data_IF_762422164370
#
_entry.id   IF_762422164370
#
_cell.length_a   1.000
_cell.length_b   1.000
_cell.length_c   1.000
_cell.angle_alpha   90.00
_cell.angle_beta   90.00
_cell.angle_gamma   90.00
#
_symmetry.space_group_name_H-M   'P 1'
#
loop_
_entity.id
_entity.type
_entity.pdbx_description
1 polymer ?
#
# COMPACT_ATOMS: atom_id res chain seq x y z
N UNK A 1 15.37 8.69 -75.43
CA UNK A 1 16.73 8.07 -76.53
C UNK A 1 17.52 7.57 -75.80
N UNK A 2 17.94 6.05 -76.35
CA UNK A 2 18.94 5.27 -75.74
C UNK A 2 18.71 4.29 -74.53
N UNK A 3 18.58 2.95 -74.99
CA UNK A 3 18.60 2.15 -74.44
C UNK A 3 19.85 1.55 -73.70
N UNK A 4 20.13 0.75 -73.15
CA UNK A 4 21.20 -0.63 -73.08
C UNK A 4 20.48 -1.45 -72.02
N UNK A 5 20.25 -2.70 -72.96
CA UNK A 5 19.84 -3.97 -71.86
C UNK A 5 21.45 -4.73 -72.05
N UNK A 6 21.38 -4.98 -70.56
CA UNK A 6 22.24 -6.68 -70.47
C UNK A 6 21.35 -7.56 -69.76
N UNK A 7 21.73 -9.03 -70.94
CA UNK A 7 21.34 -10.12 -70.51
C UNK A 7 21.97 -10.94 -69.89
N UNK A 8 21.70 -11.62 -69.02
CA UNK A 8 23.22 -12.27 -68.71
C UNK A 8 22.24 -14.02 -68.69
N UNK A 9 23.11 -14.73 -69.15
CA UNK A 9 22.79 -16.28 -69.28
C UNK A 9 22.67 -16.99 -68.10
N UNK A 10 21.73 -17.79 -67.78
CA UNK A 10 21.39 -18.99 -66.98
C UNK A 10 22.45 -19.98 -66.97
N UNK A 11 23.24 -20.65 -65.99
CA UNK A 11 23.88 -21.90 -65.90
C UNK A 11 23.34 -22.63 -64.56
N UNK A 12 22.61 -23.68 -64.65
CA UNK A 12 21.93 -24.35 -63.55
C UNK A 12 23.28 -24.97 -63.07
N UNK A 13 23.48 -24.87 -61.60
CA UNK A 13 24.32 -26.32 -61.09
C UNK A 13 23.62 -26.79 -60.05
N UNK A 14 23.55 -27.77 -60.60
CA UNK A 14 22.46 -29.07 -59.65
C UNK A 14 23.39 -29.08 -58.08
N UNK A 15 22.68 -28.94 -57.22
CA UNK A 15 23.19 -29.32 -55.69
C UNK A 15 22.03 -30.53 -54.84
N UNK A 16 23.37 -31.59 -54.98
CA UNK A 16 22.93 -32.49 -54.43
C UNK A 16 22.58 -32.12 -52.89
N UNK A 17 21.20 -33.41 -52.04
CA UNK A 17 20.86 -32.85 -50.82
C UNK A 17 21.78 -33.72 -49.87
N UNK A 18 22.49 -32.42 -49.20
CA UNK A 18 23.56 -33.21 -48.25
C UNK A 18 22.41 -33.74 -46.83
N UNK A 19 22.66 -34.97 -46.71
CA UNK A 19 22.03 -35.58 -45.40
C UNK A 19 21.76 -35.37 -44.13
N UNK A 20 21.05 -34.62 -44.08
CA UNK A 20 21.46 -34.04 -42.44
C UNK A 20 20.81 -34.90 -41.43
N UNK A 21 21.92 -35.74 -40.51
CA UNK A 21 21.54 -36.40 -39.30
C UNK A 21 20.93 -35.47 -38.62
N UNK A 22 19.60 -35.59 -38.30
CA UNK A 22 19.07 -35.58 -36.49
C UNK A 22 19.65 -35.89 -35.66
N UNK A 23 20.25 -35.36 -34.76
CA UNK A 23 20.57 -35.90 -33.51
C UNK A 23 19.31 -35.91 -32.58
N UNK A 24 18.69 -36.60 -32.05
CA UNK A 24 17.87 -36.40 -31.17
C UNK A 24 18.42 -36.17 -29.84
N UNK A 25 18.58 -35.22 -29.47
CA UNK A 25 19.25 -34.60 -27.60
C UNK A 25 17.55 -34.91 -26.98
N UNK A 26 17.92 -35.93 -26.47
CA UNK A 26 16.68 -37.28 -25.49
C UNK A 26 17.27 -36.01 -24.46
N UNK A 27 16.77 -34.62 -23.63
CA UNK A 27 17.06 -33.90 -23.07
C UNK A 27 16.42 -34.38 -21.35
N UNK A 28 16.90 -35.30 -21.10
CA UNK A 28 16.72 -35.91 -19.27
C UNK A 28 16.83 -34.54 -18.88
N UNK A 29 15.00 -33.90 -18.49
CA UNK A 29 14.98 -32.86 -17.42
C UNK A 29 14.86 -33.75 -16.24
N UNK A 30 15.73 -33.68 -15.31
CA UNK A 30 16.19 -33.92 -14.13
C UNK A 30 14.68 -32.97 -13.30
N UNK A 31 13.80 -33.52 -12.91
CA UNK A 31 12.88 -32.69 -12.38
C UNK A 31 13.05 -32.63 -11.05
N UNK A 32 14.45 -31.46 -10.59
CA UNK A 32 14.58 -31.57 -9.16
C UNK A 32 13.65 -31.03 -8.22
N UNK A 33 12.89 -31.73 -7.11
CA UNK A 33 11.73 -31.72 -6.34
C UNK A 33 11.97 -30.17 -5.60
N UNK A 34 10.74 -29.80 -5.84
CA UNK A 34 10.38 -28.30 -5.69
C UNK A 34 10.61 -28.77 -3.83
N UNK A 35 11.32 -28.28 -3.48
CA UNK A 35 11.01 -28.28 -1.73
C UNK A 35 10.33 -27.10 -1.46
N UNK A 36 9.08 -27.21 -0.92
CA UNK A 36 8.56 -25.71 -0.48
C UNK A 36 9.69 -25.26 0.49
N UNK A 37 10.13 -24.58 0.87
CA UNK A 37 11.05 -23.66 2.08
C UNK A 37 10.00 -23.78 3.11
N UNK A 38 9.85 -24.24 4.13
CA UNK A 38 8.86 -24.55 5.26
C UNK A 38 8.59 -22.99 5.63
N UNK A 39 7.44 -22.52 5.28
CA UNK A 39 7.16 -20.94 5.81
C UNK A 39 7.32 -20.86 6.99
N UNK A 40 7.86 -20.11 7.81
CA UNK A 40 8.43 -19.52 9.30
C UNK A 40 6.70 -19.40 9.46
N UNK A 41 5.82 -20.33 10.27
CA UNK A 41 4.96 -20.12 10.74
C UNK A 41 4.96 -18.33 11.23
N UNK A 42 3.88 -17.79 10.93
CA UNK A 42 3.73 -16.24 11.38
C UNK A 42 3.39 -16.61 12.31
N UNK A 43 4.14 -16.00 13.58
CA UNK A 43 3.37 -15.88 14.58
C UNK A 43 2.63 -14.56 15.15
N UNK A 44 1.20 -14.45 14.97
CA UNK A 44 0.24 -13.66 15.48
C UNK A 44 0.77 -12.42 16.42
N UNK A 45 0.26 -11.21 15.37
CA UNK A 45 0.89 -10.21 16.78
C UNK A 45 0.07 -10.40 18.42
N UNK A 46 0.27 -10.58 19.41
CA UNK A 46 0.14 -10.72 20.35
C UNK A 46 0.51 -9.41 21.30
N UNK A 47 -0.32 -8.63 22.02
CA UNK A 47 -0.61 -7.61 22.91
C UNK A 47 -1.67 -7.60 23.96
N UNK A 48 -1.81 -6.50 24.53
CA UNK A 48 -3.09 -6.37 25.93
C UNK A 48 -3.39 -5.24 26.11
N UNK A 49 -4.50 -4.31 26.83
CA UNK A 49 -4.93 -3.52 27.09
C UNK A 49 -4.64 -2.58 25.89
N UNK A 50 -4.61 -0.81 25.99
CA UNK A 50 -4.19 0.17 25.53
C UNK A 50 -2.80 0.08 25.17
N UNK A 51 -1.85 -0.81 25.29
CA UNK A 51 -0.42 -0.33 24.91
C UNK A 51 0.10 -0.02 23.56
N UNK A 52 0.75 0.34 22.92
CA UNK A 52 1.75 1.26 21.72
C UNK A 52 1.87 -0.26 21.34
N UNK A 53 1.76 -0.27 20.10
CA UNK A 53 2.35 -1.54 19.49
C UNK A 53 2.73 -1.38 17.82
N UNK A 54 4.33 -1.51 18.13
CA UNK A 54 4.91 -1.06 16.46
C UNK A 54 4.27 -2.45 15.38
N UNK A 55 3.78 -1.41 14.41
CA UNK A 55 2.95 -2.06 13.19
C UNK A 55 4.13 -3.22 12.44
N UNK A 56 5.83 -3.23 13.19
CA UNK A 56 6.29 -3.85 12.38
C UNK A 56 6.82 -5.51 12.48
N UNK A 57 5.45 -5.64 13.97
CA UNK A 57 4.98 -7.00 14.25
C UNK A 57 3.77 -7.30 13.83
N UNK A 58 3.39 -6.81 12.96
CA UNK A 58 2.27 -7.54 12.44
C UNK A 58 2.49 -8.58 11.28
N UNK A 59 1.46 -9.59 11.12
CA UNK A 59 1.79 -10.50 10.23
C UNK A 59 0.56 -11.29 9.62
N UNK A 60 0.68 -11.05 8.05
CA UNK A 60 1.65 -10.76 7.15
C UNK A 60 2.04 -9.35 7.23
N UNK A 61 3.15 -8.90 7.14
CA UNK A 61 3.63 -7.23 7.39
C UNK A 61 3.33 -6.56 6.27
N UNK A 62 2.69 -5.66 7.09
CA UNK A 62 2.21 -4.60 5.64
C UNK A 62 3.27 -4.31 4.97
N UNK A 63 3.65 -3.13 3.77
CA UNK A 63 4.55 -2.01 3.36
C UNK A 63 4.60 -1.10 4.04
N UNK A 64 5.56 -0.21 4.52
CA UNK A 64 5.48 1.09 5.33
C UNK A 64 6.47 2.29 4.24
N UNK A 65 5.40 3.37 4.42
CA UNK A 65 6.17 4.76 3.43
C UNK A 65 5.50 5.83 4.14
N UNK A 66 5.61 5.92 5.62
CA UNK A 66 5.51 6.93 6.48
C UNK A 66 5.64 8.29 5.84
N UNK A 67 4.54 9.02 5.33
CA UNK A 67 4.87 10.07 4.43
C UNK A 67 5.73 11.21 5.09
N UNK A 68 4.98 11.48 6.57
CA UNK A 68 5.86 12.67 7.49
C UNK A 68 7.22 12.13 7.76
N UNK A 69 7.50 10.86 7.52
CA UNK A 69 9.14 10.69 8.04
C UNK A 69 9.75 11.30 6.88
N UNK A 70 9.25 11.76 5.62
CA UNK A 70 10.41 12.78 4.70
C UNK A 70 9.25 13.94 4.33
N UNK A 71 9.81 14.55 3.51
CA UNK A 71 9.49 15.42 2.81
C UNK A 71 8.30 15.45 1.56
N UNK A 72 8.19 14.08 1.24
CA UNK A 72 6.92 14.04 0.43
C UNK A 72 5.59 13.84 1.08
N UNK A 73 4.86 14.79 1.68
CA UNK A 73 4.15 15.44 2.18
C UNK A 73 3.70 16.76 2.10
N UNK A 74 2.34 17.20 2.76
CA UNK A 74 1.70 18.57 2.39
C UNK A 74 2.75 19.55 2.74
N UNK A 75 3.27 19.50 4.03
CA UNK A 75 4.27 20.30 4.41
C UNK A 75 5.87 20.47 3.62
N UNK A 76 5.94 19.53 2.65
CA UNK A 76 7.46 19.76 2.36
C UNK A 76 8.27 19.39 3.10
N UNK A 77 8.51 18.99 4.25
CA UNK A 77 9.59 18.85 5.51
C UNK A 77 8.94 17.67 6.05
N UNK A 78 10.34 16.98 6.57
CA UNK A 78 10.31 16.02 7.77
C UNK A 78 9.95 16.34 8.79
N UNK A 79 8.31 15.57 9.34
CA UNK A 79 8.43 15.89 11.01
C UNK A 79 8.28 14.75 12.19
N UNK A 80 8.76 13.95 11.48
CA UNK A 80 9.05 12.65 12.74
C UNK A 80 10.80 12.52 12.31
N UNK A 81 11.25 11.96 13.63
CA UNK A 81 12.52 11.76 14.06
C UNK A 81 12.45 10.37 13.57
N UNK A 82 11.95 9.56 14.01
CA UNK A 82 11.81 7.97 13.96
C UNK A 82 10.69 7.51 13.13
N UNK A 83 10.86 6.24 12.92
CA UNK A 83 9.90 5.77 11.58
C UNK A 83 9.70 4.11 12.05
N UNK A 84 8.68 4.12 13.28
CA UNK A 84 8.05 2.99 14.45
C UNK A 84 7.20 3.20 14.01
N UNK A 85 5.94 2.79 13.05
CA UNK A 85 4.80 3.21 13.16
C UNK A 85 4.19 2.02 14.11
N UNK A 86 2.95 3.12 14.75
CA UNK A 86 2.42 2.47 16.26
C UNK A 86 1.32 2.64 16.16
N UNK A 87 0.52 1.36 16.83
CA UNK A 87 -1.09 1.93 17.07
C UNK A 87 -1.21 1.10 18.43
N UNK A 88 -2.74 1.73 19.21
CA UNK A 88 -2.89 1.03 20.17
C UNK A 88 -3.04 -0.74 19.68
N UNK A 89 -3.06 -1.46 20.88
CA UNK A 89 -3.26 -3.01 20.61
C UNK A 89 -4.58 -3.30 19.96
N UNK A 90 -5.79 -2.90 20.22
CA UNK A 90 -6.80 -3.10 19.77
C UNK A 90 -7.06 -3.46 18.23
N UNK A 91 -6.41 -1.74 18.07
CA UNK A 91 -6.12 -1.05 16.56
C UNK A 91 -5.30 -1.81 15.13
N UNK A 92 -4.06 -2.14 16.66
CA UNK A 92 -2.98 -2.98 15.52
C UNK A 92 -3.40 -4.43 15.43
N UNK A 93 -4.01 -5.27 16.16
CA UNK A 93 -4.93 -6.61 15.84
C UNK A 93 -5.89 -6.44 15.03
N UNK A 94 -6.53 -5.72 14.88
CA UNK A 94 -7.73 -5.10 13.66
C UNK A 94 -7.19 -4.76 12.36
N UNK A 95 -6.29 -4.33 12.78
CA UNK A 95 -5.35 -3.78 11.09
C UNK A 95 -4.59 -4.93 10.65
N UNK A 96 -4.06 -6.39 11.44
CA UNK A 96 -3.22 -7.12 11.39
C UNK A 96 -4.34 -8.43 10.33
N UNK A 97 -5.51 -8.23 11.13
CA UNK A 97 -7.11 -8.85 10.45
C UNK A 97 -7.32 -8.57 9.22
N UNK A 98 -7.04 -7.14 8.76
CA UNK A 98 -7.49 -6.75 7.20
C UNK A 98 -6.20 -7.34 6.58
N UNK A 99 -5.01 -7.20 7.18
CA UNK A 99 -3.63 -7.70 6.25
C UNK A 99 -4.08 -9.11 5.65
N UNK A 100 -4.31 -9.65 6.49
CA UNK A 100 -4.38 -11.25 6.35
C UNK A 100 -5.38 -11.68 5.42
N UNK A 101 -6.68 -10.85 5.64
CA UNK A 101 -7.85 -10.86 4.52
C UNK A 101 -7.41 -10.38 3.03
N UNK A 102 -6.69 -9.61 3.11
CA UNK A 102 -6.44 -9.23 1.98
C UNK A 102 -5.06 -9.60 1.67
N UNK A 103 -4.12 -10.05 2.04
CA UNK A 103 -3.52 -11.25 1.70
C UNK A 103 -4.08 -12.45 0.92
N UNK A 104 -5.08 -13.02 0.77
CA UNK A 104 -6.09 -13.92 0.37
C UNK A 104 -6.49 -13.79 -0.68
N UNK A 105 -6.66 -12.32 -1.08
CA UNK A 105 -7.17 -11.64 -2.15
C UNK A 105 -5.75 -11.52 -2.98
N UNK A 106 -4.27 -11.61 -2.35
CA UNK A 106 -3.25 -11.02 -3.55
C UNK A 106 -3.23 -9.93 -3.53
N UNK A 107 -3.77 -8.95 -2.40
CA UNK A 107 -3.46 -7.55 -2.14
C UNK A 107 -2.58 -7.51 -0.43
N UNK A 108 -2.46 -6.60 0.21
CA UNK A 108 -1.35 -5.91 0.89
C UNK A 108 -1.91 -4.48 1.66
N UNK A 109 -1.59 -3.93 2.79
CA UNK A 109 -1.93 -2.44 2.89
C UNK A 109 -0.04 -1.91 2.68
N UNK A 110 0.32 -0.79 2.58
CA UNK A 110 0.87 -0.03 2.69
C UNK A 110 0.58 1.01 3.75
N UNK A 111 1.02 1.40 4.58
CA UNK A 111 0.93 2.35 6.01
C UNK A 111 1.47 3.78 5.23
N UNK A 112 0.66 4.73 5.36
CA UNK A 112 1.44 6.21 5.70
C UNK A 112 1.14 7.31 6.87
N UNK A 113 0.26 6.59 7.46
CA UNK A 113 0.58 7.46 9.18
C UNK A 113 -0.36 6.46 10.07
N UNK A 114 0.26 6.38 11.12
CA UNK A 114 -0.72 5.90 12.35
C UNK A 114 -0.44 6.86 13.43
N UNK A 115 0.29 6.21 14.78
CA UNK A 115 -0.08 7.14 15.75
C UNK A 115 1.18 8.48 15.18
N UNK A 116 0.52 9.57 15.19
CA UNK A 116 1.01 10.98 15.29
C UNK A 116 1.28 11.52 16.44
N UNK A 117 2.51 11.56 17.17
CA UNK A 117 2.54 13.00 18.33
C UNK A 117 1.94 14.35 18.14
N UNK A 118 1.39 14.30 19.32
CA UNK A 118 0.68 15.72 19.42
C UNK A 118 1.49 17.04 19.27
N UNK A 119 2.74 16.89 18.95
CA UNK A 119 3.21 18.08 18.52
C UNK A 119 3.64 18.45 17.08
N UNK A 120 3.61 17.08 16.60
CA UNK A 120 3.13 16.91 14.83
C UNK A 120 1.92 17.34 14.84
N UNK A 121 1.15 17.37 15.24
CA UNK A 121 -0.51 17.58 15.21
C UNK A 121 -0.44 18.97 15.36
N UNK A 122 -0.04 19.24 16.16
CA UNK A 122 0.01 21.43 16.27
C UNK A 122 0.64 21.93 15.55
N UNK A 123 2.20 21.09 14.74
CA UNK A 123 2.63 21.71 13.43
C UNK A 123 1.98 21.80 12.29
N UNK A 124 0.99 20.45 12.02
CA UNK A 124 0.51 20.46 11.11
C UNK A 124 -0.82 21.38 10.99
N UNK A 125 -1.50 22.08 12.22
CA UNK A 125 -2.40 22.44 13.03
C UNK A 125 -2.26 23.76 12.47
N UNK A 126 -0.91 24.33 12.98
CA UNK A 126 -0.82 25.59 13.04
C UNK A 126 -0.58 26.44 11.35
N UNK A 127 -0.25 25.47 10.15
CA UNK A 127 -0.34 25.50 9.00
C UNK A 127 -1.13 25.75 7.92
N UNK A 128 -2.48 24.34 8.40
CA UNK A 128 -3.57 24.48 8.09
C UNK A 128 -4.91 25.31 8.46
N UNK A 129 -4.97 24.76 9.66
CA UNK A 129 -6.16 25.31 10.40
C UNK A 129 -7.61 25.82 10.19
N UNK A 130 -7.63 24.44 8.72
CA UNK A 130 -9.17 23.87 8.86
C UNK A 130 -9.17 22.33 9.24
N UNK A 131 -10.35 22.31 10.35
CA UNK A 131 -10.71 21.09 10.77
C UNK A 131 -11.50 20.28 10.46
N UNK A 132 -11.51 20.41 8.92
CA UNK A 132 -12.56 19.29 8.46
C UNK A 132 -11.07 18.11 7.42
N UNK A 133 -9.65 18.51 7.88
CA UNK A 133 -8.45 18.08 7.58
C UNK A 133 -7.60 17.93 8.56
N UNK A 134 -7.28 19.14 9.41
CA UNK A 134 -6.71 18.68 10.66
C UNK A 134 -7.23 19.07 11.41
N UNK A 135 -6.96 18.42 12.58
CA UNK A 135 -7.86 18.39 13.84
C UNK A 135 -7.12 19.70 14.91
N UNK A 136 -7.85 20.47 15.37
CA UNK A 136 -6.72 21.55 16.08
C UNK A 136 -7.05 20.64 17.71
N UNK A 137 -5.63 20.60 18.05
CA UNK A 137 -4.93 19.92 18.71
C UNK A 137 -5.39 20.55 20.45
N UNK A 138 -5.60 22.04 20.66
CA UNK A 138 -6.96 22.85 21.50
C UNK A 138 -7.79 22.62 21.73
N UNK A 139 -8.99 21.84 20.90
CA UNK A 139 -10.04 21.23 20.80
C UNK A 139 -10.08 20.03 21.01
N UNK A 140 -9.56 19.17 20.19
CA UNK A 140 -9.54 17.70 20.43
C UNK A 140 -8.10 17.27 19.67
N UNK A 141 -7.47 16.17 20.22
CA UNK A 141 -5.92 16.34 20.27
C UNK A 141 -6.00 14.95 19.00
N UNK A 142 -6.78 15.03 17.79
CA UNK A 142 -7.41 13.94 16.90
C UNK A 142 -6.87 12.47 17.17
N UNK A 143 -7.39 11.54 16.18
CA UNK A 143 -7.80 9.95 16.58
C UNK A 143 -6.10 9.56 16.58
N UNK A 144 -5.04 10.16 15.13
CA UNK A 144 -4.08 9.83 15.48
C UNK A 144 -3.47 10.20 16.45
N UNK A 145 -3.39 11.20 17.59
CA UNK A 145 -2.68 11.42 18.59
C UNK A 145 -3.29 10.26 19.95
N UNK A 146 -4.14 9.68 19.40
CA UNK A 146 -4.71 8.81 20.23
C UNK A 146 -3.88 7.41 20.13
N UNK A 147 -3.90 6.84 19.21
CA UNK A 147 -3.33 5.50 18.01
C UNK A 147 -4.10 4.94 17.71
N UNK A 148 -5.46 5.43 17.16
CA UNK A 148 -6.59 4.94 17.10
C UNK A 148 -6.73 4.98 15.79
N UNK A 149 -5.96 5.85 14.57
CA UNK A 149 -6.08 5.78 12.97
C UNK A 149 -5.17 5.64 12.69
N UNK A 150 -5.74 5.32 11.17
CA UNK A 150 -4.13 4.69 10.48
C UNK A 150 -4.27 4.83 8.97
N UNK A 151 -3.87 5.52 8.48
CA UNK A 151 -3.63 6.20 6.56
C UNK A 151 -2.93 5.15 5.96
N UNK A 152 -3.54 4.47 5.17
CA UNK A 152 -3.80 3.29 4.26
C UNK A 152 -3.62 3.37 2.97
N UNK A 153 -3.08 2.57 2.03
CA UNK A 153 -3.58 2.40 0.89
C UNK A 153 -3.21 1.06 0.80
N UNK A 154 -3.64 0.34 -1.02
CA UNK A 154 -3.77 -0.97 -1.51
C UNK A 154 -2.21 -0.96 -2.06
N UNK A 155 -1.53 -2.47 -1.96
CA UNK A 155 -0.37 -2.63 -3.14
C UNK A 155 -0.83 -3.68 -3.26
N UNK A 156 -0.58 -4.46 -4.57
CA UNK A 156 -0.53 -6.25 -5.01
C UNK A 156 0.46 -6.83 -4.27
N UNK A 157 0.14 -8.10 -5.00
CA UNK A 157 1.70 -9.20 -4.08
C UNK A 157 2.64 -8.87 -4.70
N UNK A 158 3.37 -7.78 -5.41
CA UNK A 158 4.74 -7.46 -5.65
C UNK A 158 5.21 -6.07 -4.97
N UNK A 159 4.08 -5.62 -4.09
CA UNK A 159 4.09 -4.25 -3.45
C UNK A 159 3.98 -3.09 -4.29
N UNK A 160 3.34 -3.13 -5.46
CA UNK A 160 2.77 -1.70 -6.33
C UNK A 160 1.61 -1.46 -5.88
N UNK A 161 1.78 -0.38 -5.38
CA UNK A 161 0.25 0.26 -5.06
C UNK A 161 -0.75 0.53 -6.50
N UNK A 162 -1.80 0.02 -5.70
CA UNK A 162 -2.86 0.34 -7.07
C UNK A 162 -3.28 1.60 -7.45
N UNK A 163 -3.98 1.74 -8.26
CA UNK A 163 -4.77 3.27 -8.76
C UNK A 163 -6.02 3.51 -7.76
N UNK A 164 -5.24 4.89 -7.28
CA UNK A 164 -6.38 5.36 -6.08
C UNK A 164 -7.10 6.58 -6.77
N UNK A 165 -8.18 7.30 -5.94
CA UNK A 165 -9.21 8.41 -6.18
C UNK A 165 -7.81 9.67 -6.75
N UNK A 166 -7.69 9.93 -5.19
CA UNK A 166 -5.83 10.65 -5.38
C UNK A 166 -4.85 10.41 -4.98
N UNK A 167 -3.35 10.95 -5.32
CA UNK A 167 -3.12 10.71 -4.28
C UNK A 167 -2.75 11.25 -2.41
N UNK A 168 -1.70 11.07 -1.31
CA UNK A 168 -2.05 10.91 -0.13
C UNK A 168 -2.02 12.17 -0.17
N UNK A 169 -2.85 13.15 1.21
CA UNK A 169 -3.03 14.75 1.35
C UNK A 169 -3.64 15.55 0.64
N UNK A 170 -4.31 14.65 -0.41
CA UNK A 170 -4.70 16.05 -1.33
C UNK A 170 -6.17 16.22 -0.63
N UNK A 171 -6.36 17.42 -0.25
CA UNK A 171 -7.63 18.14 0.23
C UNK A 171 -8.68 18.88 -0.87
N UNK A 172 -8.85 18.28 -1.87
CA UNK A 172 -9.84 18.13 -3.07
C UNK A 172 -10.85 17.25 -2.41
N UNK A 173 -12.03 17.59 -3.53
CA UNK A 173 -13.23 16.80 -3.24
C UNK A 173 -12.98 15.38 -4.02
N UNK A 174 -12.72 15.23 -4.82
CA UNK A 174 -11.92 14.12 -5.50
C UNK A 174 -11.36 13.28 -4.24
N UNK A 175 -10.92 13.48 -3.17
CA UNK A 175 -10.34 12.73 -1.94
C UNK A 175 -11.11 11.98 -1.21
N UNK A 176 -12.50 13.00 -1.06
CA UNK A 176 -14.06 12.22 -0.30
C UNK A 176 -14.17 11.18 -0.73
N UNK A 177 -14.81 9.86 0.07
CA UNK A 177 -15.33 9.19 0.00
C UNK A 177 -16.73 9.13 -0.71
N UNK A 178 -16.53 8.29 -1.54
CA UNK A 178 -17.73 8.15 -2.97
C UNK A 178 -17.82 9.73 -3.80
N UNK A 179 -16.40 9.91 -4.06
CA UNK A 179 -16.43 10.94 -4.92
C UNK A 179 -16.62 10.93 -6.18
N UNK A 180 -17.90 12.01 -6.76
CA UNK A 180 -18.01 11.73 -8.08
C UNK A 180 -16.74 12.27 -9.48
N UNK A 181 -17.42 11.73 -10.31
CA UNK A 181 -16.13 12.17 -11.50
C UNK A 181 -14.68 11.20 -11.38
N UNK A 182 -14.42 10.13 -9.73
CA UNK A 182 -13.06 9.24 -10.03
C UNK A 182 -13.75 8.15 -10.89
N UNK A 183 -12.62 7.94 -11.55
CA UNK A 183 -12.24 6.88 -12.62
C UNK A 183 -13.13 5.76 -12.21
N UNK A 184 -13.23 4.57 -12.68
CA UNK A 184 -13.82 3.50 -12.08
C UNK A 184 -13.13 2.50 -11.47
N UNK A 185 -11.72 2.34 -11.88
CA UNK A 185 -11.55 1.36 -11.68
C UNK A 185 -9.99 1.73 -10.23
N UNK A 186 -10.32 3.22 -10.08
CA UNK A 186 -9.76 4.03 -8.56
C UNK A 186 -10.88 4.01 -7.50
N UNK A 187 -12.17 4.08 -8.02
CA UNK A 187 -13.45 4.35 -6.98
C UNK A 187 -13.20 2.47 -6.60
N UNK A 188 -13.34 1.61 -7.53
CA UNK A 188 -13.39 0.54 -6.86
C UNK A 188 -12.35 0.07 -6.21
N UNK A 189 -10.98 0.45 -6.24
CA UNK A 189 -10.12 0.08 -5.70
C UNK A 189 -10.23 0.78 -4.26
N UNK A 190 -10.55 1.98 -3.80
CA UNK A 190 -11.04 2.55 -2.80
C UNK A 190 -12.39 1.99 -2.08
N UNK A 191 -13.39 1.33 -2.80
CA UNK A 191 -14.04 0.87 -1.93
C UNK A 191 -13.46 -0.82 -1.52
N UNK A 192 -12.84 -1.70 -2.18
CA UNK A 192 -12.36 -2.56 -1.94
C UNK A 192 -11.39 -2.25 -0.60
N UNK A 193 -10.58 -1.25 -0.44
CA UNK A 193 -10.61 -0.79 1.03
C UNK A 193 -10.99 -0.50 1.85
N UNK A 194 -11.83 0.32 1.41
CA UNK A 194 -12.86 0.70 2.41
C UNK A 194 -13.53 -0.41 3.14
N UNK A 195 -14.18 -1.90 2.42
CA UNK A 195 -14.76 -2.56 2.62
C UNK A 195 -14.13 -3.77 3.62
N UNK A 196 -12.55 -3.34 3.39
CA UNK A 196 -11.70 -4.27 4.04
C UNK A 196 -11.19 -3.70 5.90
N UNK A 197 -11.26 -2.63 5.65
CA UNK A 197 -11.39 -1.82 6.80
C UNK A 197 -12.35 -2.23 7.75
N UNK A 198 -13.83 -2.03 7.21
CA UNK A 198 -14.83 -1.79 7.83
C UNK A 198 -15.65 -3.35 8.37
N UNK A 199 -15.11 -3.95 7.58
CA UNK A 199 -15.81 -5.37 8.04
C UNK A 199 -14.56 -5.76 9.55
N UNK A 200 -13.38 -4.97 9.59
CA UNK A 200 -12.11 -5.47 10.73
C UNK A 200 -12.61 -4.14 12.06
N UNK A 201 -13.97 -3.71 12.34
CA UNK A 201 -14.20 -2.58 13.11
C UNK A 201 -13.96 -0.96 12.49
N UNK A 202 -12.77 -0.54 11.58
CA UNK A 202 -12.41 0.64 11.07
C UNK A 202 -13.77 1.45 10.58
N UNK A 203 -13.78 2.30 10.84
CA UNK A 203 -14.64 3.21 10.30
C UNK A 203 -13.99 4.35 9.38
N UNK A 204 -14.05 4.76 7.41
CA UNK A 204 -13.71 5.46 6.92
C UNK A 204 -14.52 7.08 7.49
N UNK A 205 -13.34 7.93 6.87
CA UNK A 205 -13.64 9.51 7.11
C UNK A 205 -14.08 10.07 5.64
N UNK A 206 -14.89 10.84 5.93
CA UNK A 206 -15.75 11.09 4.74
C UNK A 206 -15.45 12.40 3.81
N UNK A 207 -13.51 12.68 4.14
CA UNK A 207 -12.82 13.80 3.03
C UNK A 207 -11.91 12.70 2.78
N UNK A 208 -11.54 11.96 3.58
CA UNK A 208 -10.01 11.35 2.88
C UNK A 208 -10.44 9.49 2.55
N UNK A 209 -10.23 9.15 1.52
CA UNK A 209 -10.52 7.78 1.06
C UNK A 209 -9.56 6.99 1.97
N UNK A 210 -8.06 7.41 2.45
CA UNK A 210 -7.47 6.20 2.81
C UNK A 210 -7.44 6.62 4.49
N UNK A 211 -8.26 7.17 5.53
CA UNK A 211 -8.42 7.69 6.61
C UNK A 211 -9.34 6.64 7.03
N UNK A 212 -8.94 6.09 8.32
CA UNK A 212 -9.69 5.16 9.16
C UNK A 212 -9.39 5.04 10.83
N UNK A 213 -10.46 5.83 11.28
CA UNK A 213 -11.06 5.28 12.56
C UNK A 213 -11.42 3.98 13.28
N UNK A 214 -10.37 3.89 14.03
CA UNK A 214 -10.83 2.48 15.36
C UNK A 214 -12.59 2.87 15.55
N UNK A 215 -13.42 2.55 15.55
CA UNK A 215 -15.07 2.60 16.35
C UNK A 215 -14.70 3.21 17.74
N UNK A 216 -14.27 2.60 18.29
CA UNK A 216 -13.84 3.19 19.92
C UNK A 216 -12.99 4.05 19.87
N UNK A 217 -12.17 4.78 18.54
CA UNK A 217 -11.70 5.83 19.05
C UNK A 217 -11.66 6.95 20.13
N UNK A 218 -13.09 7.24 20.61
CA UNK A 218 -13.36 8.33 21.48
C UNK A 218 -12.86 7.83 23.03
N UNK A 219 -12.94 6.65 23.18
CA UNK A 219 -12.96 5.90 24.39
C UNK A 219 -10.99 5.93 24.98
N UNK A 220 -10.25 5.56 23.53
CA UNK A 220 -8.90 6.05 23.77
C UNK A 220 -8.14 7.09 24.14
N UNK A 221 -7.74 7.28 25.22
CA UNK A 221 -6.72 8.49 25.88
C UNK A 221 -5.40 8.77 24.72
N UNK A 222 -5.84 10.19 24.81
CA UNK A 222 -4.29 10.69 24.38
C UNK A 222 -3.00 10.23 24.46
N UNK A 223 -1.88 10.07 24.20
CA UNK A 223 -1.04 9.23 23.94
C UNK A 223 -0.44 10.89 24.56
N UNK A 224 0.25 11.25 25.82
CA UNK A 224 1.12 12.31 26.40
C UNK A 224 2.35 12.11 25.20
N UNK A 225 3.18 13.62 25.63
CA UNK A 225 3.94 13.63 24.92
C UNK A 225 5.62 13.12 25.50
N UNK A 226 6.54 12.23 24.94
CA UNK A 226 7.44 11.68 25.70
C UNK A 226 8.85 12.55 25.33
#
# INVERSE_FOLDING_TARGET
MSYFGFIFSSSSESIKPAQVFQRLFIGLFLSLPFYPFPSRAEVPLQCSGLELVSLNRISPRPLFEIRYASSNNFLGRTLYSKVDPQLRCPVALALQKVQQDLSKEGLGLKVWDAHRPLAVQQLMWDEVQDPRYVSDPSVNAGRHSRGASVDVTLVNQRGKPLRMPTDYDDFSKSAHVNADGVLADRAANAQRLRKAMERRGFRSFATEWWHFDWHHWKSMPVIPPS
#
